data_IF_285899622460
#
_entry.id   IF_285899622460
#
_cell.length_a   1.000
_cell.length_b   1.000
_cell.length_c   1.000
_cell.angle_alpha   90.00
_cell.angle_beta   90.00
_cell.angle_gamma   90.00
#
_symmetry.space_group_name_H-M   'P 1'
#
loop_
_entity.id
_entity.type
_entity.pdbx_description
1 polymer ?
#
# COMPACT_ATOMS: atom_id res chain seq x y z
N UNK A 1 -3.73 -25.29 6.25
CA UNK A 1 -3.40 -24.29 7.06
C UNK A 1 -3.19 -23.01 6.31
N UNK A 2 -3.93 -21.92 6.31
CA UNK A 2 -3.50 -20.67 5.38
C UNK A 2 -2.23 -20.06 5.96
N UNK A 3 -1.53 -19.49 4.80
CA UNK A 3 -0.42 -19.11 5.26
C UNK A 3 -0.26 -17.64 4.98
N UNK A 4 0.22 -17.09 6.20
CA UNK A 4 0.43 -15.67 6.52
C UNK A 4 1.65 -15.43 6.26
N UNK A 5 2.42 -14.20 5.80
CA UNK A 5 3.65 -13.59 5.41
C UNK A 5 3.65 -12.13 5.60
N UNK A 6 4.43 -11.77 6.47
CA UNK A 6 4.56 -10.28 7.18
C UNK A 6 5.61 -9.61 6.53
N UNK A 7 6.18 -8.45 6.24
CA UNK A 7 7.37 -8.22 5.29
C UNK A 7 7.46 -7.16 6.01
N UNK A 8 8.63 -6.35 7.15
CA UNK A 8 8.69 -5.33 7.80
C UNK A 8 10.06 -4.90 7.71
N UNK A 9 10.40 -3.89 8.00
CA UNK A 9 11.38 -3.18 8.06
C UNK A 9 11.42 -3.33 9.54
N UNK A 10 12.83 -3.52 9.96
CA UNK A 10 14.23 -4.11 10.81
C UNK A 10 13.24 -3.61 12.56
N UNK A 11 13.02 -2.43 12.90
CA UNK A 11 12.52 -1.60 13.94
C UNK A 11 11.28 -1.60 14.25
N UNK A 12 10.08 -2.92 13.11
CA UNK A 12 8.59 -3.12 13.73
C UNK A 12 8.58 -4.27 14.48
N UNK A 13 9.53 -5.02 14.30
CA UNK A 13 8.97 -6.61 15.10
C UNK A 13 9.30 -7.10 16.50
N UNK A 14 9.65 -6.07 17.01
CA UNK A 14 9.72 -6.42 18.31
C UNK A 14 8.08 -6.88 19.25
N UNK A 15 6.92 -7.11 18.71
CA UNK A 15 5.70 -7.46 18.61
C UNK A 15 5.12 -8.83 17.86
N UNK A 16 5.91 -9.70 17.32
CA UNK A 16 5.46 -10.86 16.78
C UNK A 16 6.57 -11.96 16.68
N UNK A 17 6.62 -12.73 17.48
CA UNK A 17 7.38 -14.31 17.48
C UNK A 17 7.19 -15.52 16.55
N UNK A 18 5.70 -15.47 15.75
CA UNK A 18 5.47 -16.16 15.38
C UNK A 18 5.18 -16.13 13.69
N UNK A 19 6.15 -15.28 13.45
CA UNK A 19 5.45 -14.39 11.80
C UNK A 19 6.82 -14.87 11.21
N UNK A 20 6.73 -15.08 9.98
CA UNK A 20 8.19 -15.06 9.23
C UNK A 20 8.60 -13.83 8.58
N UNK A 21 9.65 -13.04 9.36
CA UNK A 21 10.19 -12.40 8.84
C UNK A 21 10.48 -11.81 7.42
N UNK A 22 10.41 -11.04 6.24
CA UNK A 22 11.01 -10.42 5.46
C UNK A 22 11.38 -9.00 5.76
N UNK A 23 12.57 -8.84 5.67
CA UNK A 23 13.43 -7.59 6.01
C UNK A 23 14.06 -6.29 4.60
N UNK A 24 14.02 -5.66 4.42
CA UNK A 24 14.08 -4.90 3.04
C UNK A 24 14.48 -4.88 1.70
N UNK A 25 15.24 -4.99 0.73
CA UNK A 25 15.52 -5.08 -0.65
C UNK A 25 15.40 -6.91 -0.31
N UNK A 26 16.64 -7.08 0.51
CA UNK A 26 16.93 -8.55 0.24
C UNK A 26 15.79 -9.15 0.32
N UNK A 27 14.77 -8.68 1.16
CA UNK A 27 13.25 -9.51 1.63
C UNK A 27 12.81 -9.63 0.16
N UNK A 28 12.52 -7.86 -0.24
CA UNK A 28 11.94 -8.30 -1.70
C UNK A 28 12.72 -9.62 -2.65
N UNK A 29 13.29 -9.78 -2.29
CA UNK A 29 14.25 -10.98 -2.95
C UNK A 29 13.72 -12.39 -2.35
N UNK A 30 13.40 -13.00 -1.04
CA UNK A 30 13.15 -14.09 -0.28
C UNK A 30 11.88 -14.04 -0.88
N UNK A 31 10.39 -13.04 -1.07
CA UNK A 31 9.60 -13.04 -1.03
C UNK A 31 8.59 -13.77 -2.24
N UNK A 32 10.48 -13.52 -3.32
CA UNK A 32 10.14 -13.50 -4.91
C UNK A 32 10.36 -14.94 -4.84
N UNK A 33 11.59 -15.34 -3.77
CA UNK A 33 12.49 -16.93 -4.25
C UNK A 33 10.90 -17.61 -3.32
N UNK A 34 10.02 -17.37 -2.62
CA UNK A 34 9.46 -17.90 -1.76
C UNK A 34 8.44 -18.54 -3.05
N UNK A 35 8.19 -20.03 -2.91
CA UNK A 35 7.14 -20.50 -4.39
C UNK A 35 6.07 -20.57 -3.50
N UNK A 36 5.84 -20.94 -2.19
CA UNK A 36 4.40 -21.15 -1.66
C UNK A 36 3.68 -20.15 -1.46
N UNK A 37 2.47 -20.68 -2.39
CA UNK A 37 1.25 -19.96 -2.14
C UNK A 37 0.91 -19.23 -1.35
N UNK A 38 0.58 -17.88 -0.83
CA UNK A 38 0.20 -17.55 0.52
C UNK A 38 -1.53 -16.93 0.09
N UNK A 39 -2.14 -16.99 1.51
CA UNK A 39 -3.64 -16.81 1.18
C UNK A 39 -3.50 -15.48 1.77
N UNK A 40 -2.68 -14.98 2.64
CA UNK A 40 -2.60 -13.54 2.94
C UNK A 40 -1.63 -12.86 2.98
N UNK A 41 -1.03 -11.59 2.80
CA UNK A 41 0.22 -10.92 3.01
C UNK A 41 -0.19 -9.50 3.42
N UNK A 42 0.98 -9.14 4.14
CA UNK A 42 1.38 -7.60 5.23
C UNK A 42 2.17 -7.43 4.36
N UNK A 43 2.88 -6.61 3.53
CA UNK A 43 3.97 -5.88 3.30
C UNK A 43 4.36 -4.44 3.48
N UNK A 44 4.58 -4.19 4.94
CA UNK A 44 4.32 -2.75 5.49
C UNK A 44 5.96 -2.05 5.21
N UNK A 45 6.10 -1.57 4.55
CA UNK A 45 7.62 -0.77 4.45
C UNK A 45 7.20 1.04 5.70
N UNK A 46 8.13 0.73 6.83
CA UNK A 46 7.89 1.92 7.62
C UNK A 46 8.51 2.88 6.73
N UNK A 47 7.59 4.22 7.11
CA UNK A 47 7.62 5.22 6.28
C UNK A 47 8.68 6.01 6.92
N UNK A 48 9.81 5.72 7.76
CA UNK A 48 10.70 6.10 8.50
C UNK A 48 11.58 5.58 8.53
N UNK A 49 12.25 4.70 7.35
CA UNK A 49 13.17 4.17 7.56
C UNK A 49 14.34 5.55 8.05
N UNK A 50 15.19 4.81 9.01
CA UNK A 50 16.30 5.81 9.55
C UNK A 50 17.10 5.83 8.52
N UNK A 51 17.79 5.46 7.36
CA UNK A 51 18.62 5.16 6.24
C UNK A 51 17.99 6.36 4.99
N UNK A 52 18.48 7.72 5.04
CA UNK A 52 18.24 8.27 3.84
C UNK A 52 18.07 8.14 3.02
N UNK A 53 16.89 8.53 1.40
CA UNK A 53 17.27 7.84 0.35
C UNK A 53 16.60 6.18 0.03
N UNK A 54 16.50 5.17 1.27
CA UNK A 54 16.16 3.82 1.53
C UNK A 54 14.46 3.62 0.50
N UNK A 55 13.59 4.80 1.00
CA UNK A 55 12.29 4.76 0.38
C UNK A 55 12.31 5.24 -1.04
N UNK A 56 12.71 5.96 -1.54
CA UNK A 56 13.25 6.29 -3.10
C UNK A 56 13.91 5.53 -3.71
N UNK A 57 14.64 4.33 -3.04
CA UNK A 57 15.19 3.36 -4.19
C UNK A 57 14.69 1.97 -3.94
N UNK A 58 13.54 1.95 -3.03
CA UNK A 58 12.24 0.84 -3.07
C UNK A 58 11.58 1.39 -3.74
N UNK A 59 10.85 2.55 -4.09
CA UNK A 59 9.57 3.12 -4.75
C UNK A 59 10.21 2.44 -6.05
N UNK A 60 11.68 3.33 -6.48
CA UNK A 60 12.11 3.04 -7.95
C UNK A 60 12.62 1.17 -8.38
N UNK A 61 12.45 0.77 -7.44
CA UNK A 61 12.70 -0.87 -7.82
C UNK A 61 11.36 -1.44 -8.09
N UNK A 62 11.13 -1.33 -9.11
CA UNK A 62 10.03 -2.38 -9.99
C UNK A 62 9.83 -3.94 -9.08
N UNK A 63 10.80 -4.84 -8.99
CA UNK A 63 11.18 -5.67 -8.08
C UNK A 63 10.48 -6.13 -6.94
N UNK A 64 10.74 -4.58 -5.71
CA UNK A 64 9.70 -4.17 -4.69
C UNK A 64 8.52 -4.01 -4.73
N UNK A 65 8.09 -3.99 -5.38
CA UNK A 65 6.70 -3.67 -5.77
C UNK A 65 6.02 -5.12 -5.18
N UNK A 66 4.98 -4.75 -3.85
CA UNK A 66 4.36 -5.86 -3.49
C UNK A 66 3.00 -6.58 -4.60
N UNK A 67 2.84 -6.36 -6.05
CA UNK A 67 2.07 -6.92 -7.14
C UNK A 67 2.85 -7.92 -7.63
N UNK A 68 4.32 -7.52 -7.62
CA UNK A 68 5.51 -7.96 -8.51
C UNK A 68 6.25 -9.23 -7.37
N UNK A 69 6.20 -8.63 -6.17
CA UNK A 69 6.81 -9.60 -5.66
C UNK A 69 5.97 -10.42 -4.59
N UNK A 70 4.49 -10.42 -5.22
CA UNK A 70 3.49 -11.88 -4.57
C UNK A 70 2.90 -11.98 -5.84
N UNK A 71 3.32 -12.09 -7.25
CA UNK A 71 2.76 -12.91 -8.14
C UNK A 71 2.86 -14.28 -8.20
N UNK A 72 2.99 -15.16 -7.57
CA UNK A 72 3.48 -16.55 -7.50
C UNK A 72 2.44 -16.68 -6.53
N UNK A 73 1.92 -15.96 -5.69
CA UNK A 73 0.64 -15.61 -4.78
C UNK A 73 -0.36 -15.32 -5.56
N UNK A 74 -0.62 -15.30 -7.33
CA UNK A 74 -1.59 -14.31 -7.62
C UNK A 74 -2.98 -15.55 -7.35
N UNK A 75 -2.97 -16.30 -7.82
CA UNK A 75 -4.29 -17.65 -7.36
C UNK A 75 -4.63 -17.69 -6.21
N UNK A 76 -4.23 -17.06 -5.30
CA UNK A 76 -4.24 -18.01 -3.70
C UNK A 76 -4.45 -16.46 -2.68
N UNK A 77 -3.85 -15.73 -2.73
CA UNK A 77 -4.03 -14.20 -2.01
C UNK A 77 -5.40 -14.01 -1.92
N UNK A 78 -5.79 -13.82 -0.89
CA UNK A 78 -7.36 -13.52 -0.65
C UNK A 78 -7.65 -12.13 0.19
N UNK A 79 -6.33 -11.61 1.09
CA UNK A 79 -5.67 -10.46 1.63
C UNK A 79 -4.75 -10.09 1.33
N UNK A 80 -4.61 -8.45 1.18
CA UNK A 80 -3.07 -7.77 0.64
C UNK A 80 -3.72 -6.64 2.17
N UNK A 81 -2.57 -6.68 2.79
CA UNK A 81 -2.13 -5.56 3.35
C UNK A 81 -0.81 -4.38 3.16
N UNK A 82 -0.32 -3.33 2.69
CA UNK A 82 0.22 -2.72 1.82
C UNK A 82 0.40 -1.57 2.15
N UNK A 83 1.66 -0.85 2.09
CA UNK A 83 2.22 0.29 3.27
C UNK A 83 2.14 0.92 0.86
N UNK A 84 2.76 2.05 1.13
CA UNK A 84 3.09 3.17 0.14
C UNK A 84 3.54 2.65 -1.01
N UNK A 85 4.43 1.86 -1.02
CA UNK A 85 4.89 1.37 -2.32
C UNK A 85 3.75 0.68 -2.96
N UNK A 86 2.73 0.51 -3.11
CA UNK A 86 2.16 0.27 -4.03
C UNK A 86 1.95 1.26 -4.71
N UNK A 87 1.81 2.51 -4.39
CA UNK A 87 1.39 3.92 -5.67
C UNK A 87 2.55 4.69 -5.93
N UNK A 88 3.65 4.13 -5.41
CA UNK A 88 5.12 4.98 -5.08
C UNK A 88 5.41 4.77 -6.95
N UNK A 89 5.67 3.38 -7.31
CA UNK A 89 6.59 3.22 -8.63
C UNK A 89 5.26 4.16 -9.56
N UNK A 90 5.68 5.10 -9.92
CA UNK A 90 5.05 5.73 -11.12
C UNK A 90 5.08 5.05 -12.60
N UNK A 91 6.23 4.18 -12.82
CA UNK A 91 6.35 2.99 -13.89
C UNK A 91 5.27 1.87 -14.12
N UNK A 92 4.97 1.27 -12.41
CA UNK A 92 4.40 0.31 -12.73
C UNK A 92 2.97 0.83 -12.42
N UNK A 93 2.54 2.02 -12.06
CA UNK A 93 1.06 2.68 -11.55
C UNK A 93 0.80 3.10 -13.41
N UNK A 94 1.24 3.47 -13.82
CA UNK A 94 0.76 4.44 -15.16
C UNK A 94 1.38 4.00 -16.45
N UNK A 95 2.45 3.94 -16.49
CA UNK A 95 3.32 3.45 -17.80
C UNK A 95 3.21 2.02 -18.25
N UNK A 96 3.85 0.81 -17.31
CA UNK A 96 3.43 -0.32 -17.30
C UNK A 96 3.54 -0.91 -16.31
N UNK A 97 2.14 -1.30 -16.42
CA UNK A 97 1.83 -2.11 -15.09
C UNK A 97 2.03 -3.64 -15.07
N UNK A 98 2.01 -3.94 -14.50
CA UNK A 98 2.30 -5.55 -14.09
C UNK A 98 1.39 -6.65 -14.55
N UNK A 99 1.85 -7.57 -15.67
CA UNK A 99 0.72 -8.24 -16.38
C UNK A 99 0.36 -9.44 -15.25
N UNK A 100 -0.01 -9.02 -14.13
CA UNK A 100 -0.65 -10.38 -13.32
C UNK A 100 -1.80 -9.51 -12.88
N UNK A 101 -2.66 -10.63 -11.89
CA UNK A 101 -3.93 -9.92 -11.55
C UNK A 101 -4.05 -11.10 -10.37
N UNK A 102 -4.70 -10.89 -9.79
CA UNK A 102 -4.90 -11.09 -8.12
C UNK A 102 -6.24 -11.51 -8.13
N UNK A 103 -6.79 -12.43 -8.71
CA UNK A 103 -8.52 -12.40 -9.06
C UNK A 103 -9.38 -13.31 -7.36
N UNK A 104 -8.24 -13.37 -6.84
CA UNK A 104 -8.72 -14.44 -5.33
C UNK A 104 -9.32 -13.32 -4.10
N UNK A 105 -8.16 -11.88 -4.54
CA UNK A 105 -8.16 -10.65 -3.53
C UNK A 105 -9.40 -10.26 -3.49
N UNK A 106 -10.13 -10.07 -2.28
CA UNK A 106 -11.33 -9.32 -2.35
C UNK A 106 -11.08 -8.69 -0.75
N UNK A 107 -9.88 -8.66 -0.06
CA UNK A 107 -9.68 -7.57 0.69
C UNK A 107 -8.01 -6.54 0.31
N UNK A 108 -8.41 -5.56 0.31
CA UNK A 108 -6.71 -4.30 0.19
C UNK A 108 -6.86 -3.68 1.42
N UNK A 109 -6.18 -3.81 2.48
CA UNK A 109 -5.84 -2.29 3.28
C UNK A 109 -4.86 -1.47 2.57
N UNK A 110 -4.72 -0.42 2.72
CA UNK A 110 -3.70 0.25 2.17
C UNK A 110 -2.89 0.91 3.43
N UNK A 111 -1.67 0.67 4.12
CA UNK A 111 -1.29 1.65 5.19
C UNK A 111 -0.60 2.67 5.00
N UNK A 112 -0.70 3.79 5.79
CA UNK A 112 0.42 5.03 6.14
C UNK A 112 0.17 5.76 4.24
N UNK A 113 -0.28 5.16 3.10
CA UNK A 113 -0.45 5.66 2.34
C UNK A 113 -1.08 7.56 2.33
N UNK A 114 0.20 8.38 1.28
CA UNK A 114 0.25 8.95 1.20
C UNK A 114 -0.74 9.67 0.02
N UNK A 115 -0.74 9.12 -1.10
CA UNK A 115 -1.67 9.20 -2.14
C UNK A 115 -2.23 8.40 -2.81
N UNK A 116 -3.41 7.84 -3.28
CA UNK A 116 -4.29 7.07 -3.96
C UNK A 116 -4.73 7.20 -4.85
N UNK A 117 -4.45 6.86 -5.65
CA UNK A 117 -4.56 6.37 -7.46
C UNK A 117 -5.32 5.15 -7.66
N UNK A 118 -6.86 5.25 -7.37
CA UNK A 118 -7.76 4.24 -7.24
C UNK A 118 -7.39 3.41 -8.90
N UNK A 119 -7.32 3.89 -9.74
CA UNK A 119 -7.30 3.60 -10.97
C UNK A 119 -6.66 2.46 -11.35
N UNK A 120 -5.47 2.02 -11.06
CA UNK A 120 -5.14 0.99 -11.69
C UNK A 120 -5.26 -0.61 -10.69
N UNK A 121 -6.16 -0.11 -9.38
CA UNK A 121 -6.35 -1.17 -8.56
C UNK A 121 -7.09 -2.63 -9.51
N UNK A 122 -8.15 -1.36 -10.16
CA UNK A 122 -9.31 -2.45 -10.67
C UNK A 122 -8.55 -3.51 -11.89
N UNK A 123 -7.69 -3.63 -12.19
CA UNK A 123 -7.21 -4.26 -13.42
C UNK A 123 -6.43 -5.31 -12.41
N UNK A 124 -5.57 -4.76 -11.53
CA UNK A 124 -5.02 -6.22 -10.84
C UNK A 124 -5.38 -6.93 -9.45
N UNK A 125 -6.79 -6.06 -9.06
CA UNK A 125 -7.37 -7.09 -8.04
C UNK A 125 -9.24 -6.96 -8.57
N UNK A 126 -9.35 -7.32 -9.74
CA UNK A 126 -10.67 -7.34 -10.25
C UNK A 126 -12.32 -7.77 -9.04
N UNK A 127 -11.67 -8.66 -8.43
CA UNK A 127 -12.53 -8.98 -7.23
C UNK A 127 -12.52 -8.23 -5.84
N UNK A 128 -11.84 -7.27 -6.16
CA UNK A 128 -11.46 -6.57 -4.87
C UNK A 128 -13.22 -6.21 -3.88
N UNK A 129 -13.75 -6.53 -3.08
CA UNK A 129 -15.11 -6.19 -2.09
C UNK A 129 -14.61 -5.18 -1.60
N UNK A 130 -13.24 -5.39 -0.60
CA UNK A 130 -12.88 -4.68 0.57
C UNK A 130 -11.89 -3.57 0.63
N UNK A 131 -12.00 -2.32 0.46
CA UNK A 131 -10.94 -1.10 0.56
C UNK A 131 -10.61 -0.68 1.65
N UNK A 132 -9.74 -0.92 2.38
CA UNK A 132 -9.75 -0.02 3.89
C UNK A 132 -8.23 0.88 3.42
N UNK A 133 -8.42 2.17 4.13
CA UNK A 133 -7.46 3.13 3.81
C UNK A 133 -6.83 3.48 5.23
N UNK A 134 -5.70 3.14 5.72
CA UNK A 134 -5.12 3.98 7.21
C UNK A 134 -4.49 4.92 7.05
N UNK A 135 -4.79 5.82 7.60
CA UNK A 135 -3.88 7.15 7.17
C UNK A 135 -3.03 7.30 8.74
N UNK A 136 -1.93 7.90 8.15
CA UNK A 136 -0.76 8.24 9.49
C UNK A 136 -1.13 9.38 10.21
N UNK A 137 -1.42 10.67 9.38
CA UNK A 137 -1.22 11.80 9.96
C UNK A 137 -2.58 12.45 10.11
N UNK A 138 -3.20 12.24 9.11
CA UNK A 138 -4.89 12.97 8.17
C UNK A 138 -5.08 12.73 7.53
N UNK A 139 -6.62 12.05 7.40
CA UNK A 139 -7.21 11.83 5.86
C UNK A 139 -7.19 13.23 4.72
N UNK A 140 -6.62 13.26 3.23
CA UNK A 140 -6.42 14.39 2.67
C UNK A 140 -8.35 14.63 2.48
N UNK A 141 -9.31 13.90 2.90
CA UNK A 141 -10.46 13.89 2.91
C UNK A 141 -11.13 14.77 4.32
N UNK A 142 -10.03 15.06 5.64
CA UNK A 142 -10.11 15.79 6.32
C UNK A 142 -9.68 17.16 6.12
N UNK A 143 -10.73 17.61 5.21
CA UNK A 143 -10.98 19.07 5.54
C UNK A 143 -11.13 19.40 6.52
N UNK A 144 -10.82 19.61 7.43
CA UNK A 144 -11.28 20.32 8.73
C UNK A 144 -11.10 21.81 8.39
N UNK A 145 -11.40 22.58 7.61
CA UNK A 145 -11.13 24.30 7.23
C UNK A 145 -11.02 24.51 8.71
N UNK A 146 -10.42 25.05 9.45
CA UNK A 146 -9.76 26.16 10.34
C UNK A 146 -9.70 27.25 9.99
N UNK A 147 -10.54 27.82 9.07
CA UNK A 147 -11.10 28.92 8.80
C UNK A 147 -12.26 28.83 9.25
N UNK A 148 -12.36 29.45 10.30
CA UNK A 148 -13.69 29.93 10.67
C UNK A 148 -14.46 30.45 9.89
N UNK A 149 -15.75 30.65 10.04
CA UNK A 149 -16.66 30.74 8.80
C UNK A 149 -16.49 32.04 7.85
N UNK A 150 -15.91 31.62 7.00
CA UNK A 150 -15.42 32.44 6.02
C UNK A 150 -16.37 32.97 5.14
N UNK A 151 -16.45 34.43 5.08
CA UNK A 151 -17.86 35.06 4.90
C UNK A 151 -18.07 34.98 3.29
N UNK A 152 -19.11 34.09 3.02
CA UNK A 152 -19.73 33.70 1.89
C UNK A 152 -19.20 35.42 1.21
N UNK A 153 -18.24 35.18 -0.45
CA UNK A 153 -18.30 36.41 -1.30
C UNK A 153 -19.89 36.56 -1.61
N UNK A 154 -20.76 37.57 -1.18
CA UNK A 154 -21.61 37.79 -1.70
C UNK A 154 -22.84 38.02 -0.54
N UNK A 155 -22.50 38.22 0.21
CA UNK A 155 -23.44 38.31 1.88
C UNK A 155 -23.80 39.89 1.65
N UNK A 156 -22.80 40.71 1.23
CA UNK A 156 -22.94 42.10 1.21
C UNK A 156 -23.60 43.13 0.39
N UNK A 157 -24.69 42.43 -0.25
CA UNK A 157 -25.81 43.36 -0.54
C UNK A 157 -27.03 43.65 0.51
N UNK A 158 -26.68 45.02 1.50
CA UNK A 158 -27.68 45.35 1.67
C UNK A 158 -28.46 45.77 0.81
N UNK A 159 -29.99 45.40 1.40
CA UNK A 159 -31.70 45.83 0.85
C UNK A 159 -31.35 47.46 0.71
N UNK A 160 -31.06 48.30 0.22
CA UNK A 160 -32.04 49.36 -0.18
C UNK A 160 -33.10 49.60 -0.97
#
# INVERSE_FOLDING_TARGET
MPKTLFVAIEGALESYPDILPAFGERSCELVRVFQSPLAEAEVCFAATSPLPGARDDLSSNTECHPLVMLQHSAATLTTLVTGFLLDSNIQLVFVRPPDVTFPAVHTLILDECTSLTLAPYIKWLPNLAHLCVRYRDHSPWDDHDHHGPGQIPGAALSAL
#
